data_IF_992314807022
#
_entry.id   IF_992314807022
#
_cell.length_a   1.000
_cell.length_b   1.000
_cell.length_c   1.000
_cell.angle_alpha   90.00
_cell.angle_beta   90.00
_cell.angle_gamma   90.00
#
_symmetry.space_group_name_H-M   'P 1'
#
loop_
_entity.id
_entity.type
_entity.pdbx_description
1 polymer ?
#
# COMPACT_ATOMS: atom_id res chain seq x y z
N UNK A 1 2.17 -33.66 -16.16
CA UNK A 1 3.04 -32.70 -15.72
C UNK A 1 2.34 -31.63 -15.17
N UNK A 2 1.98 -30.96 -14.15
CA UNK A 2 1.45 -29.46 -14.33
C UNK A 2 2.81 -29.09 -13.68
N UNK A 3 2.92 -27.90 -14.35
CA UNK A 3 4.44 -27.18 -13.73
C UNK A 3 3.33 -25.61 -12.80
N UNK A 4 3.47 -26.02 -11.52
CA UNK A 4 3.07 -24.92 -10.79
C UNK A 4 4.04 -24.17 -10.13
N UNK A 5 4.76 -23.19 -11.59
CA UNK A 5 5.68 -21.76 -10.77
C UNK A 5 4.85 -21.47 -9.94
N UNK A 6 5.47 -21.47 -8.70
CA UNK A 6 4.99 -20.87 -7.29
C UNK A 6 6.03 -19.74 -7.62
N UNK A 7 5.39 -18.55 -8.51
CA UNK A 7 5.91 -17.08 -8.21
C UNK A 7 6.23 -16.83 -6.33
N UNK A 8 7.49 -17.33 -6.29
CA UNK A 8 7.93 -16.84 -4.75
C UNK A 8 7.39 -15.50 -4.51
N UNK A 9 6.68 -14.86 -4.22
CA UNK A 9 5.93 -13.29 -3.35
C UNK A 9 6.83 -12.66 -2.40
N UNK A 10 7.82 -13.97 -2.32
CA UNK A 10 8.79 -13.14 -1.53
C UNK A 10 9.84 -12.53 -1.76
N UNK A 11 10.54 -12.73 -3.35
CA UNK A 11 11.45 -12.23 -4.06
C UNK A 11 10.74 -10.79 -4.95
N UNK A 12 9.91 -10.33 -4.95
CA UNK A 12 9.28 -9.00 -5.54
C UNK A 12 10.10 -7.95 -5.28
N UNK A 13 10.71 -6.93 -6.28
CA UNK A 13 11.01 -5.99 -5.43
C UNK A 13 9.96 -4.82 -5.43
N UNK A 14 10.15 -3.83 -4.27
CA UNK A 14 9.56 -3.04 -4.00
C UNK A 14 8.93 -2.03 -5.14
N UNK A 15 7.90 -1.72 -5.17
CA UNK A 15 7.40 -0.92 -5.83
C UNK A 15 8.44 0.51 -6.24
N UNK A 16 8.87 0.43 -7.50
CA UNK A 16 9.48 2.33 -7.98
C UNK A 16 8.51 3.28 -7.14
N UNK A 17 7.18 3.49 -7.08
CA UNK A 17 6.62 4.36 -6.14
C UNK A 17 7.04 4.61 -5.17
N UNK A 18 6.75 3.38 -4.12
CA UNK A 18 6.89 3.76 -2.87
C UNK A 18 8.17 3.48 -2.64
N UNK A 19 9.46 3.40 -3.53
CA UNK A 19 10.86 3.71 -3.49
C UNK A 19 10.88 5.19 -3.24
N UNK A 20 10.23 5.60 -4.53
CA UNK A 20 11.07 7.30 -5.23
C UNK A 20 10.22 8.51 -3.47
N UNK A 21 8.83 7.56 -2.87
CA UNK A 21 8.48 8.33 -1.99
C UNK A 21 8.68 7.77 -0.50
N UNK A 22 9.65 6.74 -0.24
CA UNK A 22 9.99 6.30 0.86
C UNK A 22 10.26 7.34 1.91
N UNK A 23 11.25 8.09 1.25
CA UNK A 23 11.90 9.67 2.00
C UNK A 23 10.91 10.39 2.93
N UNK A 24 9.76 10.35 2.21
CA UNK A 24 8.80 11.39 2.94
C UNK A 24 8.28 10.74 4.12
N UNK A 25 8.69 9.59 4.63
CA UNK A 25 8.19 8.72 5.98
C UNK A 25 9.71 9.45 7.09
N UNK A 26 8.93 10.08 8.00
CA UNK A 26 10.56 10.29 8.77
C UNK A 26 11.23 9.62 9.51
N UNK A 27 12.23 9.37 9.56
CA UNK A 27 13.88 8.37 9.98
C UNK A 27 13.02 7.75 11.33
N UNK A 28 13.30 6.78 11.41
CA UNK A 28 12.83 5.86 12.66
C UNK A 28 11.22 5.55 13.17
N UNK A 29 10.51 6.46 12.11
CA UNK A 29 9.36 6.46 12.11
C UNK A 29 8.20 5.21 12.62
N UNK A 30 7.04 5.23 12.87
CA UNK A 30 5.96 3.83 12.29
C UNK A 30 5.71 3.64 11.24
N UNK A 31 5.78 2.78 10.37
CA UNK A 31 5.22 2.64 9.28
C UNK A 31 3.68 1.55 9.23
N UNK A 32 2.56 1.39 8.61
CA UNK A 32 1.54 0.86 8.45
C UNK A 32 1.80 0.17 6.86
N UNK A 33 2.01 -0.63 6.93
CA UNK A 33 1.84 -1.90 5.23
C UNK A 33 0.26 -2.35 5.26
N UNK A 34 -0.16 -1.95 4.44
CA UNK A 34 -2.02 -2.67 4.53
C UNK A 34 -2.09 -3.62 3.11
N UNK A 35 -2.69 -4.84 3.75
CA UNK A 35 -2.71 -5.71 2.52
C UNK A 35 -0.81 -5.71 2.03
N UNK A 36 -0.15 -6.36 3.30
CA UNK A 36 1.83 -6.40 2.79
C UNK A 36 1.74 -7.69 1.84
N UNK A 37 0.83 -8.35 1.92
CA UNK A 37 1.09 -9.72 1.17
C UNK A 37 2.72 -10.51 1.22
N UNK A 38 3.51 -10.83 1.05
CA UNK A 38 4.55 -11.31 0.92
C UNK A 38 5.55 -10.73 1.77
N UNK A 39 5.30 -8.82 2.18
CA UNK A 39 6.40 -8.23 2.78
C UNK A 39 7.41 -7.39 2.07
N UNK A 40 7.49 -7.49 0.42
CA UNK A 40 8.36 -6.46 0.01
C UNK A 40 8.45 -4.88 0.53
N UNK A 41 7.57 -4.74 0.66
CA UNK A 41 7.55 -2.96 1.46
C UNK A 41 7.73 -2.94 2.71
N UNK A 42 7.69 -4.08 3.24
CA UNK A 42 7.79 -3.94 4.93
C UNK A 42 9.09 -4.23 5.10
N UNK A 43 10.19 -5.22 4.03
CA UNK A 43 11.72 -5.49 4.46
C UNK A 43 12.21 -4.05 3.93
N UNK A 44 11.42 -2.85 3.04
CA UNK A 44 12.16 -2.03 2.51
C UNK A 44 12.21 -1.50 4.17
N UNK A 45 10.90 -0.93 4.81
CA UNK A 45 10.83 -0.23 5.68
C UNK A 45 11.67 -0.90 7.01
N UNK A 46 11.58 -1.94 7.10
CA UNK A 46 11.99 -2.55 8.36
C UNK A 46 13.79 -1.68 8.06
N UNK A 47 14.64 -2.29 6.94
CA UNK A 47 15.65 -2.17 6.53
C UNK A 47 16.33 -1.05 6.38
N UNK A 48 15.32 -0.10 6.33
CA UNK A 48 15.64 1.43 6.72
C UNK A 48 15.64 1.88 8.41
N UNK A 49 15.23 1.22 9.19
CA UNK A 49 15.11 1.47 10.84
C UNK A 49 13.60 2.03 10.83
N UNK A 50 12.87 1.60 9.89
CA UNK A 50 11.67 1.70 10.05
C UNK A 50 10.84 0.46 11.54
N UNK A 51 10.19 1.02 12.45
CA UNK A 51 9.43 0.19 12.83
C UNK A 51 7.87 -0.85 12.18
N UNK A 52 7.64 -1.67 11.91
CA UNK A 52 7.11 -1.95 10.74
C UNK A 52 5.36 -2.38 11.01
N UNK A 53 4.54 -2.12 11.09
CA UNK A 53 3.10 -2.95 11.35
C UNK A 53 2.80 -3.09 9.76
N UNK A 54 2.87 -4.29 9.80
CA UNK A 54 1.86 -5.16 8.57
C UNK A 54 0.83 -5.88 8.93
N UNK A 55 0.25 -5.85 7.57
CA UNK A 55 -1.68 -6.43 7.93
C UNK A 55 -1.62 -7.23 6.68
N UNK A 56 -2.00 -8.09 6.83
CA UNK A 56 -3.04 -9.11 5.62
C UNK A 56 -3.74 -9.93 5.91
N UNK A 57 -4.53 -10.36 4.99
CA UNK A 57 -5.71 -11.32 5.51
C UNK A 57 -5.13 -12.63 5.61
N UNK A 58 -3.84 -12.90 4.34
CA UNK A 58 -2.92 -13.64 4.32
C UNK A 58 -1.62 -14.36 4.43
N UNK A 59 -1.19 -14.12 5.89
CA UNK A 59 0.64 -13.91 6.27
C UNK A 59 0.73 -15.51 5.57
N UNK A 60 0.66 -15.92 5.36
CA UNK A 60 1.53 -17.26 4.88
C UNK A 60 2.44 -17.29 4.35
N UNK A 61 2.18 -16.66 2.95
CA UNK A 61 3.63 -15.76 2.77
C UNK A 61 4.63 -15.23 2.84
N UNK A 62 4.68 -14.69 4.08
CA UNK A 62 5.35 -13.73 4.43
C UNK A 62 6.74 -14.80 5.59
N UNK A 63 7.66 -15.01 4.66
CA UNK A 63 8.80 -15.66 5.56
C UNK A 63 10.05 -14.59 6.01
N UNK A 64 10.51 -14.91 7.34
CA UNK A 64 11.19 -14.71 7.77
C UNK A 64 11.15 -13.11 8.44
N UNK A 65 10.40 -12.94 9.26
CA UNK A 65 9.65 -11.79 9.69
C UNK A 65 10.88 -11.09 10.98
N UNK A 66 11.36 -9.84 10.23
CA UNK A 66 12.14 -9.31 10.76
C UNK A 66 12.01 -8.63 12.52
N UNK A 67 12.41 -8.35 13.48
CA UNK A 67 12.31 -8.50 14.68
C UNK A 67 11.85 -6.82 15.08
N UNK A 68 11.72 -5.80 14.18
CA UNK A 68 11.13 -4.96 13.98
C UNK A 68 9.62 -4.62 13.20
N UNK A 69 9.47 -5.79 13.25
CA UNK A 69 7.54 -6.08 12.24
C UNK A 69 6.97 -6.86 13.28
N UNK A 70 6.02 -6.22 13.19
CA UNK A 70 4.64 -6.79 14.00
C UNK A 70 3.71 -7.00 12.98
N UNK A 71 3.79 -8.57 12.26
CA UNK A 71 2.83 -9.43 11.30
C UNK A 71 1.32 -9.77 12.05
N UNK A 72 0.13 -8.85 11.23
CA UNK A 72 -0.89 -9.02 11.93
C UNK A 72 -1.85 -10.08 10.72
N UNK A 73 -2.53 -10.91 10.91
CA UNK A 73 -3.51 -11.76 10.05
C UNK A 73 -4.98 -10.83 10.11
N UNK A 74 -5.47 -10.14 9.62
CA UNK A 74 -6.76 -9.93 9.69
C UNK A 74 -7.42 -9.87 8.54
N UNK A 75 -8.88 -9.76 8.18
CA UNK A 75 -9.33 -9.36 6.96
C UNK A 75 -10.07 -8.10 6.99
N UNK A 76 -9.82 -7.42 6.26
CA UNK A 76 -9.86 -5.95 6.65
C UNK A 76 -11.31 -5.13 5.88
N UNK A 77 -11.58 -6.39 5.48
CA UNK A 77 -13.29 -6.05 4.78
C UNK A 77 -14.16 -6.79 5.29
N UNK A 78 -14.09 -7.62 6.80
CA UNK A 78 -14.77 -8.31 7.34
C UNK A 78 -14.66 -8.25 9.25
N UNK A 79 -13.26 -7.78 9.06
CA UNK A 79 -12.78 -7.63 10.99
C UNK A 79 -12.82 -6.41 11.11
N UNK A 80 -13.03 -5.55 12.20
CA UNK A 80 -12.75 -4.27 12.87
C UNK A 80 -11.62 -3.99 12.77
N UNK A 81 -11.08 -2.89 12.14
CA UNK A 81 -10.42 -2.09 12.01
C UNK A 81 -8.76 -2.29 13.24
N UNK A 82 -7.86 -3.04 13.02
CA UNK A 82 -7.12 -3.48 13.95
C UNK A 82 -6.40 -2.73 14.85
N UNK A 83 -6.23 -1.48 14.25
CA UNK A 83 -5.36 -0.30 14.40
C UNK A 83 -5.99 1.07 14.70
N UNK A 84 -7.43 0.93 15.92
CA UNK A 84 -7.81 2.29 16.17
C UNK A 84 -7.37 2.89 16.95
N UNK A 85 -7.49 4.03 16.35
CA UNK A 85 -7.06 5.57 17.44
C UNK A 85 -4.97 5.65 17.15
N UNK A 86 -4.94 4.45 16.33
CA UNK A 86 -3.40 4.48 15.87
C UNK A 86 -3.21 5.44 15.20
N UNK A 87 -1.68 5.73 15.03
CA UNK A 87 -0.89 6.94 14.13
C UNK A 87 0.38 6.61 13.75
N UNK A 88 0.85 6.38 12.36
CA UNK A 88 1.71 5.64 11.73
C UNK A 88 2.58 7.60 10.66
N UNK A 89 3.73 6.96 10.47
CA UNK A 89 4.58 8.43 10.33
C UNK A 89 4.47 7.78 8.63
N UNK A 90 3.99 6.62 8.65
CA UNK A 90 3.95 6.26 7.32
C UNK A 90 2.73 4.81 6.86
N UNK A 91 1.66 5.51 6.27
CA UNK A 91 0.51 4.67 5.35
C UNK A 91 0.93 3.89 4.16
N UNK A 92 1.36 2.84 3.58
CA UNK A 92 1.47 2.22 2.55
C UNK A 92 0.55 0.94 2.25
N UNK A 93 -0.25 1.41 1.25
CA UNK A 93 -0.87 0.36 0.29
C UNK A 93 -0.68 0.24 -1.30
N UNK A 94 -0.33 -0.89 -1.53
CA UNK A 94 -0.14 -1.51 -2.90
C UNK A 94 -0.97 -2.29 -3.42
N UNK A 95 -1.78 -2.56 -4.62
CA UNK A 95 -2.14 -3.57 -5.21
C UNK A 95 -3.83 -3.53 -4.77
N UNK A 96 -3.89 -3.13 -3.97
CA UNK A 96 -5.09 -3.18 -2.85
C UNK A 96 -6.18 -1.58 -3.15
N UNK A 97 -7.31 -2.45 -3.22
CA UNK A 97 -8.84 -1.27 -3.17
C UNK A 97 -10.33 -2.00 -2.18
N UNK A 98 -10.09 -1.23 -1.11
CA UNK A 98 -11.25 -1.52 -0.47
C UNK A 98 -11.91 -0.12 0.06
N UNK A 99 -12.61 0.57 -0.80
CA UNK A 99 -13.24 2.09 -0.62
C UNK A 99 -13.75 2.34 0.83
N UNK A 100 -14.82 2.13 1.40
CA UNK A 100 -15.01 1.82 3.17
C UNK A 100 -13.90 2.23 4.45
N UNK A 101 -12.72 1.66 4.16
CA UNK A 101 -11.06 1.57 4.53
C UNK A 101 -10.80 2.63 4.33
N UNK A 102 -10.98 3.45 3.52
CA UNK A 102 -10.36 4.46 2.76
C UNK A 102 -9.88 5.90 3.71
N UNK A 103 -11.01 6.34 4.56
CA UNK A 103 -11.37 7.33 5.30
C UNK A 103 -10.17 6.85 6.61
N UNK A 104 -10.66 4.94 6.95
CA UNK A 104 -9.88 5.27 8.00
C UNK A 104 -7.81 5.20 7.98
N UNK A 105 -7.70 4.78 6.83
CA UNK A 105 -6.27 4.74 6.13
C UNK A 105 -5.61 5.67 6.32
N UNK A 106 -6.35 7.33 5.51
CA UNK A 106 -6.15 8.57 5.79
C UNK A 106 -6.25 9.01 7.13
N UNK A 107 -6.88 8.82 8.21
CA UNK A 107 -7.33 9.30 9.38
C UNK A 107 -5.87 8.53 10.32
N UNK A 108 -5.30 7.47 9.65
CA UNK A 108 -4.42 6.42 10.60
C UNK A 108 -2.82 7.34 9.83
N UNK A 109 -2.79 8.23 8.73
CA UNK A 109 -1.43 9.10 8.77
C UNK A 109 -1.45 10.19 9.78
N UNK A 110 -0.41 10.25 11.02
CA UNK A 110 0.37 11.44 11.41
C UNK A 110 0.96 12.35 11.12
N UNK A 111 0.13 13.56 11.79
CA UNK A 111 0.70 14.41 11.46
C UNK A 111 2.27 14.88 11.10
N UNK A 112 2.58 15.31 9.86
CA UNK A 112 3.97 14.99 9.35
C UNK A 112 4.03 13.74 8.97
N UNK A 113 2.81 12.53 8.80
CA UNK A 113 3.30 11.55 8.11
C UNK A 113 2.91 11.74 6.84
N UNK A 114 3.05 10.37 5.82
CA UNK A 114 3.04 10.05 4.76
C UNK A 114 2.10 8.92 4.19
N UNK A 115 1.04 9.20 3.45
CA UNK A 115 0.36 8.32 2.61
C UNK A 115 0.78 8.01 1.27
N UNK A 116 1.38 6.99 1.05
CA UNK A 116 1.99 6.24 -0.46
C UNK A 116 0.84 5.26 -0.81
N UNK A 117 0.15 5.33 -1.77
CA UNK A 117 -0.94 4.76 -2.36
C UNK A 117 -0.92 4.32 -3.69
N UNK A 118 -0.80 2.94 -4.17
CA UNK A 118 -0.34 2.55 -5.35
C UNK A 118 -1.42 1.28 -6.06
N UNK A 119 -2.84 1.36 -6.86
CA UNK A 119 -3.59 -0.07 -7.39
C UNK A 119 -3.73 0.59 -8.68
N UNK A 120 -4.41 -0.37 -9.07
CA UNK A 120 -4.90 -0.33 -10.26
C UNK A 120 -6.10 0.40 -10.21
N UNK A 121 -6.35 1.09 -11.75
CA UNK A 121 -7.04 2.25 -12.28
C UNK A 121 -8.23 1.34 -13.47
N UNK A 122 -9.57 2.11 -13.48
CA UNK A 122 -10.03 2.16 -14.80
C UNK A 122 -9.38 2.20 -15.98
N UNK A 123 -9.72 1.20 -17.03
CA UNK A 123 -9.43 0.65 -18.20
C UNK A 123 -7.86 -0.30 -18.21
N UNK A 124 -7.87 -0.59 -17.23
CA UNK A 124 -7.22 -1.59 -16.93
C UNK A 124 -7.54 -3.25 -17.01
N UNK A 125 -8.78 -3.51 -17.34
CA UNK A 125 -9.44 -4.69 -17.77
C UNK A 125 -9.13 -4.71 -18.94
N UNK A 126 -8.52 -3.81 -20.23
CA UNK A 126 -7.96 -4.33 -21.19
C UNK A 126 -6.66 -4.82 -21.37
N UNK A 127 -5.94 -5.00 -20.00
CA UNK A 127 -4.26 -5.52 -19.65
C UNK A 127 -4.55 -7.04 -18.85
N UNK A 128 -5.72 -6.88 -18.40
CA UNK A 128 -5.68 -8.22 -17.57
C UNK A 128 -6.59 -8.02 -16.12
N UNK A 129 -5.92 -8.39 -14.76
CA UNK A 129 -6.47 -8.81 -13.79
C UNK A 129 -5.96 -8.33 -12.56
N UNK A 130 -6.70 -7.13 -12.10
CA UNK A 130 -8.15 -7.03 -11.45
C UNK A 130 -8.91 -6.12 -13.26
N UNK A 131 -9.74 -6.68 -13.26
CA UNK A 131 -10.96 -6.48 -14.30
C UNK A 131 -12.23 -6.21 -13.83
N UNK A 132 -12.53 -6.19 -12.75
CA UNK A 132 -13.90 -5.84 -11.93
C UNK A 132 -13.73 -4.36 -11.67
N UNK A 133 -15.12 -2.97 -12.24
CA UNK A 133 -14.64 -1.94 -11.57
C UNK A 133 -14.86 -1.87 -9.86
N UNK A 134 -15.01 -2.37 -9.24
CA UNK A 134 -14.86 -2.87 -7.50
C UNK A 134 -13.35 -2.45 -6.98
N UNK A 135 -13.05 -3.10 -7.99
CA UNK A 135 -11.49 -2.96 -7.70
C UNK A 135 -10.58 -1.92 -8.65
N UNK A 136 -11.09 -1.14 -9.19
CA UNK A 136 -10.66 -0.13 -10.30
C UNK A 136 -10.30 1.39 -9.81
N UNK A 137 -9.93 1.78 -9.52
CA UNK A 137 -9.98 3.45 -9.36
C UNK A 137 -10.27 3.92 -10.24
N UNK A 138 -11.26 4.90 -10.04
CA UNK A 138 -12.20 5.87 -10.72
C UNK A 138 -11.03 7.16 -11.23
N UNK A 139 -11.24 7.55 -13.17
CA UNK A 139 -10.25 8.71 -12.68
C UNK A 139 -10.00 9.66 -11.91
N UNK A 140 -9.07 10.38 -10.81
CA UNK A 140 -8.80 11.08 -9.85
C UNK A 140 -9.21 10.66 -8.42
N UNK A 141 -9.45 9.38 -8.43
CA UNK A 141 -10.30 8.80 -7.37
C UNK A 141 -9.60 9.07 -5.95
N UNK A 142 -8.39 8.94 -5.89
CA UNK A 142 -7.46 9.36 -5.24
C UNK A 142 -7.07 10.55 -4.87
N UNK A 143 -7.14 11.55 -5.65
CA UNK A 143 -7.16 13.24 -5.35
C UNK A 143 -8.16 13.24 -4.59
N UNK A 144 -9.48 12.66 -4.74
CA UNK A 144 -10.66 13.28 -4.32
C UNK A 144 -10.78 12.61 -2.66
N UNK A 145 -10.34 11.25 -2.58
CA UNK A 145 -10.03 10.96 -1.30
C UNK A 145 -9.60 11.46 -0.09
N UNK A 146 -8.36 12.27 -0.35
CA UNK A 146 -7.17 12.66 0.36
C UNK A 146 -7.81 14.62 0.65
N UNK A 147 -8.62 14.78 -0.44
CA UNK A 147 -9.28 16.33 -0.81
C UNK A 147 -9.42 16.87 0.95
N UNK A 148 -8.35 18.10 1.40
CA UNK A 148 -8.49 18.93 2.35
C UNK A 148 -7.88 18.10 3.71
N UNK A 149 -7.52 16.83 3.28
CA UNK A 149 -7.04 16.28 4.64
C UNK A 149 -5.53 15.78 4.81
N UNK A 150 -4.85 15.98 3.27
CA UNK A 150 -3.31 15.77 3.09
C UNK A 150 -2.98 16.33 1.72
N UNK A 151 -1.47 16.99 1.89
CA UNK A 151 -1.51 17.57 0.77
C UNK A 151 -0.56 16.68 -0.36
N UNK A 152 -1.27 16.85 -1.17
CA UNK A 152 -0.53 15.89 -2.68
C UNK A 152 1.36 16.36 -2.64
N UNK A 153 1.91 15.83 -2.68
CA UNK A 153 3.46 15.75 -3.27
C UNK A 153 3.27 15.41 -4.56
N UNK A 154 2.58 14.22 -5.06
CA UNK A 154 3.07 13.79 -6.07
C UNK A 154 1.66 13.26 -6.72
N UNK A 155 1.22 12.56 -7.77
CA UNK A 155 -0.29 11.80 -8.46
C UNK A 155 -0.11 11.47 -9.56
N UNK A 156 0.29 10.45 -10.06
CA UNK A 156 -0.03 10.08 -11.44
C UNK A 156 -1.20 8.83 -11.74
N UNK A 157 -1.89 9.01 -12.64
CA UNK A 157 -3.10 8.42 -13.32
C UNK A 157 -2.44 7.65 -14.52
N UNK A 158 -2.02 6.90 -14.89
CA UNK A 158 -1.03 6.59 -16.48
C UNK A 158 -1.64 4.85 -16.64
N UNK A 159 -0.93 4.89 -18.01
CA UNK A 159 -0.31 3.23 -18.28
C UNK A 159 1.12 3.11 -17.44
N UNK A 160 1.25 1.76 -17.26
CA UNK A 160 2.60 1.41 -16.95
C UNK A 160 3.41 -0.37 -17.60
N UNK A 161 4.02 -0.44 -18.28
CA UNK A 161 4.94 -1.38 -19.14
C UNK A 161 5.24 -2.13 -18.03
N UNK A 162 5.79 -1.90 -16.82
CA UNK A 162 6.45 -2.81 -16.04
C UNK A 162 6.08 -2.66 -14.42
N UNK A 163 5.77 -3.76 -13.82
CA UNK A 163 6.33 -5.26 -14.34
C UNK A 163 5.45 -5.91 -15.53
N UNK A 164 4.10 -5.47 -15.48
CA UNK A 164 3.74 -6.10 -16.77
C UNK A 164 2.60 -4.70 -17.22
N UNK A 165 1.95 -5.05 -18.11
CA UNK A 165 1.02 -3.42 -18.92
C UNK A 165 0.15 -3.55 -17.93
N UNK A 166 -0.57 -2.21 -17.06
CA UNK A 166 -1.26 -1.75 -16.54
C UNK A 166 -1.56 -0.70 -16.81
N UNK A 167 -2.89 -0.34 -16.34
CA UNK A 167 -3.58 1.29 -15.59
C UNK A 167 -3.42 1.34 -13.98
N UNK A 168 -3.13 2.03 -14.09
CA UNK A 168 -2.44 2.66 -12.44
C UNK A 168 -2.88 3.88 -12.34
N UNK A 169 -3.67 4.20 -11.05
CA UNK A 169 -3.51 5.54 -10.34
C UNK A 169 -2.41 5.50 -8.78
N UNK A 170 -1.83 6.74 -8.49
CA UNK A 170 -0.91 6.26 -7.61
C UNK A 170 -0.95 7.85 -7.23
N UNK A 171 -0.96 7.92 -5.46
CA UNK A 171 -0.14 9.45 -5.24
C UNK A 171 1.01 9.26 -4.09
N UNK A 172 1.25 9.87 -3.82
CA UNK A 172 2.31 10.09 -2.74
C UNK A 172 1.53 11.51 -2.07
N UNK A 173 1.64 11.84 -0.43
CA UNK A 173 0.87 12.57 -0.07
C UNK A 173 0.96 12.43 1.34
N UNK A 174 0.79 13.97 2.03
CA UNK A 174 1.68 13.97 3.30
C UNK A 174 0.68 14.87 4.67
N UNK A 175 0.39 14.57 5.90
CA UNK A 175 -0.48 15.19 6.80
C UNK A 175 0.43 16.52 6.88
N UNK A 176 0.10 17.72 7.09
CA UNK A 176 0.65 18.80 7.92
C UNK A 176 0.59 18.63 8.85
N UNK A 177 1.63 18.91 10.03
CA UNK A 177 2.70 18.97 11.22
C UNK A 177 1.14 19.74 12.48
#
# INVERSE_FOLDING_TARGET
>A
MKDHSILNHSTLAPSPWVLRFAALVADGGRVLDVACGAGRHVRLFAASGHTVEAVDRDVSGFLDVPATVRLRQADLEADPWPYAGEKFAGVIVTNYLHRPLMPTLIAAVAPGGAFIYETFAAGNEAYGRPSRPDFLLQPGELLEAVRGQLHVVAFEDIYVDSPKPAKVQRIAAVRAR
#
